data_IF_074164829076
#
_entry.id   IF_074164829076
#
_cell.length_a   1.000
_cell.length_b   1.000
_cell.length_c   1.000
_cell.angle_alpha   90.00
_cell.angle_beta   90.00
_cell.angle_gamma   90.00
#
_symmetry.space_group_name_H-M   'P 1'
#
loop_
_entity.id
_entity.type
_entity.pdbx_description
1 polymer ?
#
# COMPACT_ATOMS: atom_id res chain seq x y z
N UNK A 1 30.48 3.75 26.53
CA UNK A 1 29.66 2.35 26.73
C UNK A 1 29.93 1.94 25.35
N UNK A 2 30.39 0.96 25.59
CA UNK A 2 30.96 0.31 24.28
C UNK A 2 29.69 -0.48 23.57
N UNK A 3 29.16 0.17 22.22
CA UNK A 3 28.67 -0.70 21.55
C UNK A 3 29.69 -1.95 20.95
N UNK A 4 29.46 -3.09 21.30
CA UNK A 4 29.64 -4.15 20.34
C UNK A 4 29.20 -4.19 19.43
N UNK A 5 29.25 -4.32 18.11
CA UNK A 5 28.73 -4.13 16.67
C UNK A 5 28.87 -5.52 16.13
N UNK A 6 28.09 -6.21 15.90
CA UNK A 6 27.53 -7.37 14.86
C UNK A 6 27.88 -7.24 13.26
N UNK A 7 28.09 -7.63 12.53
CA UNK A 7 28.37 -7.36 11.24
C UNK A 7 27.23 -7.29 10.21
N UNK A 8 26.09 -7.28 10.88
CA UNK A 8 25.06 -6.55 9.76
C UNK A 8 24.24 -5.11 10.85
N UNK A 9 24.76 -4.12 10.49
CA UNK A 9 24.12 -3.12 11.61
C UNK A 9 23.29 -2.58 11.10
N UNK A 10 21.92 -2.62 11.92
CA UNK A 10 20.77 -2.89 12.19
C UNK A 10 20.20 -2.20 13.03
N UNK A 11 19.48 -0.55 12.73
CA UNK A 11 19.40 0.36 13.80
C UNK A 11 17.80 0.45 14.11
N UNK A 12 17.26 -0.60 15.23
CA UNK A 12 16.22 -0.47 15.40
C UNK A 12 15.77 0.92 16.47
N UNK A 13 14.82 2.11 16.24
CA UNK A 13 14.65 3.02 17.22
C UNK A 13 13.25 2.34 17.08
N UNK A 14 13.07 2.89 18.53
CA UNK A 14 11.39 2.16 19.24
C UNK A 14 10.66 3.28 20.26
N UNK A 15 9.45 3.41 20.40
CA UNK A 15 9.49 4.55 21.38
C UNK A 15 9.39 3.63 22.87
N UNK A 16 8.89 2.29 22.39
CA UNK A 16 8.70 1.13 23.52
C UNK A 16 10.00 0.64 24.99
N UNK A 17 11.01 1.18 23.91
CA UNK A 17 12.09 0.64 24.63
C UNK A 17 12.87 1.73 25.35
N UNK A 18 11.96 2.97 25.57
CA UNK A 18 11.99 3.53 26.68
C UNK A 18 11.09 4.02 27.88
N UNK A 19 11.40 3.52 29.16
CA UNK A 19 10.49 3.74 29.73
C UNK A 19 10.34 5.04 30.22
N UNK A 20 8.42 5.07 31.10
CA UNK A 20 8.04 6.69 30.89
C UNK A 20 8.81 7.78 31.45
N UNK A 21 10.20 7.65 31.74
CA UNK A 21 10.88 9.00 31.87
C UNK A 21 12.26 9.20 31.40
N UNK A 22 12.73 8.46 30.44
CA UNK A 22 14.13 8.26 29.56
C UNK A 22 14.22 8.49 28.26
N UNK A 23 14.90 9.60 28.19
CA UNK A 23 15.82 9.98 26.78
C UNK A 23 14.76 9.19 25.24
N UNK A 24 13.70 10.17 24.90
CA UNK A 24 13.64 10.09 23.42
C UNK A 24 15.26 10.37 22.46
N UNK A 25 15.04 9.43 21.62
CA UNK A 25 15.94 10.00 20.44
C UNK A 25 15.26 11.87 20.12
N UNK A 26 16.31 12.49 20.46
CA UNK A 26 16.05 13.81 20.37
C UNK A 26 16.43 13.61 18.88
N UNK A 27 15.87 15.02 17.64
CA UNK A 27 16.37 14.95 16.37
C UNK A 27 17.99 14.99 16.67
N UNK A 28 19.14 15.68 17.36
CA UNK A 28 20.49 14.94 17.61
C UNK A 28 21.01 14.29 17.38
N UNK A 29 19.70 13.00 17.63
CA UNK A 29 20.57 11.20 17.91
C UNK A 29 20.72 10.70 16.56
N UNK A 30 19.24 11.83 15.81
CA UNK A 30 19.35 11.17 14.34
C UNK A 30 19.62 11.83 13.16
N UNK A 31 20.52 13.08 13.53
CA UNK A 31 22.01 14.22 12.84
C UNK A 31 22.98 13.71 12.81
N UNK A 32 23.08 13.25 14.15
CA UNK A 32 24.46 12.43 14.56
C UNK A 32 24.64 10.84 13.67
N UNK A 33 23.17 9.35 13.21
CA UNK A 33 23.66 8.65 12.60
C UNK A 33 23.39 9.08 10.98
N UNK A 34 22.49 10.19 10.49
CA UNK A 34 22.65 10.78 9.14
C UNK A 34 24.61 10.81 8.66
N UNK A 35 24.95 11.59 9.55
CA UNK A 35 26.49 11.73 9.16
C UNK A 35 27.34 10.65 9.86
N UNK A 36 27.32 10.07 11.00
CA UNK A 36 28.11 9.55 11.75
C UNK A 36 28.43 7.87 11.29
N UNK A 37 27.24 6.94 10.96
CA UNK A 37 27.21 5.43 10.27
C UNK A 37 27.27 5.51 8.80
N UNK A 38 28.48 5.88 8.47
CA UNK A 38 29.05 5.22 7.02
C UNK A 38 28.52 3.71 6.55
N UNK A 39 28.33 2.96 7.63
CA UNK A 39 27.98 1.51 6.87
C UNK A 39 26.58 1.26 7.51
N UNK A 40 25.47 2.08 7.87
CA UNK A 40 24.12 2.00 8.42
C UNK A 40 23.76 1.36 7.12
N UNK A 41 23.69 -0.09 7.05
CA UNK A 41 22.34 -1.16 5.68
C UNK A 41 21.15 -1.45 6.16
N UNK A 42 20.39 -1.02 7.19
CA UNK A 42 19.11 -1.43 8.17
C UNK A 42 18.91 -0.14 8.79
N UNK A 43 17.67 0.43 8.63
CA UNK A 43 17.07 1.06 9.61
C UNK A 43 15.35 0.96 9.74
N UNK A 44 14.81 0.97 11.42
CA UNK A 44 14.06 0.78 11.38
C UNK A 44 13.46 1.77 12.39
N UNK A 45 12.42 1.94 11.86
CA UNK A 45 11.62 3.46 12.89
C UNK A 45 10.33 2.89 13.51
N UNK A 46 9.84 2.84 14.30
CA UNK A 46 9.04 2.23 15.02
C UNK A 46 8.54 3.49 16.60
N UNK A 47 7.43 4.08 15.96
CA UNK A 47 6.32 4.86 16.84
C UNK A 47 7.45 6.28 17.65
N UNK A 48 8.19 6.50 16.81
CA UNK A 48 9.16 7.30 17.45
C UNK A 48 8.66 8.75 17.58
N UNK A 49 8.35 8.73 18.81
CA UNK A 49 7.96 10.15 19.69
C UNK A 49 8.47 11.28 19.59
N UNK A 50 8.19 12.77 19.25
CA UNK A 50 9.00 13.72 19.26
C UNK A 50 9.26 14.14 17.64
N UNK A 51 9.16 13.13 16.60
CA UNK A 51 9.36 13.52 15.26
C UNK A 51 8.07 13.88 14.24
N UNK A 52 7.58 14.84 14.37
CA UNK A 52 6.69 15.13 13.50
C UNK A 52 7.06 15.48 11.95
N UNK A 53 8.45 15.65 11.79
CA UNK A 53 8.83 15.96 10.54
C UNK A 53 10.40 14.75 10.60
N UNK A 54 10.87 13.65 9.41
CA UNK A 54 11.65 12.65 9.12
C UNK A 54 12.46 13.08 8.21
N UNK A 55 13.56 13.85 7.99
CA UNK A 55 14.59 13.62 7.44
C UNK A 55 15.48 12.60 7.00
N UNK A 56 16.01 11.90 5.87
CA UNK A 56 17.19 11.24 6.00
C UNK A 56 17.18 11.32 4.71
N UNK A 57 19.00 11.64 4.94
CA UNK A 57 20.18 11.75 3.62
C UNK A 57 21.01 10.28 4.05
N UNK A 58 21.05 9.37 3.29
CA UNK A 58 22.40 8.28 3.34
C UNK A 58 22.45 6.99 2.27
N UNK A 59 23.96 7.33 2.10
CA UNK A 59 24.33 6.75 0.70
C UNK A 59 24.26 5.11 1.22
N UNK A 60 24.18 4.40 2.41
CA UNK A 60 24.80 3.15 2.99
C UNK A 60 23.40 2.42 3.07
N UNK A 61 22.23 3.32 3.37
CA UNK A 61 21.12 2.80 3.94
C UNK A 61 20.64 1.94 2.67
N UNK A 62 20.54 0.49 3.01
CA UNK A 62 19.47 -0.49 1.28
C UNK A 62 18.45 -1.16 2.22
N UNK A 63 18.01 -0.64 3.39
CA UNK A 63 16.92 -1.19 3.89
C UNK A 63 16.01 -0.28 4.92
N UNK A 64 14.95 0.30 4.42
CA UNK A 64 14.26 1.45 5.28
C UNK A 64 12.88 1.07 6.15
N UNK A 65 12.50 0.58 7.19
CA UNK A 65 11.31 0.09 7.43
C UNK A 65 10.83 2.06 8.37
N UNK A 66 9.66 2.42 7.74
CA UNK A 66 9.01 3.10 9.03
C UNK A 66 7.41 2.74 9.56
N UNK A 67 7.59 2.88 10.77
CA UNK A 67 6.11 2.28 11.44
C UNK A 67 5.02 3.59 12.19
N UNK A 68 4.42 3.84 11.59
CA UNK A 68 3.29 4.86 12.57
C UNK A 68 1.75 4.76 13.12
N UNK A 69 2.00 3.73 13.83
CA UNK A 69 0.96 3.17 14.09
C UNK A 69 0.46 4.32 15.18
N UNK A 70 0.83 4.53 16.35
CA UNK A 70 0.14 5.70 17.28
C UNK A 70 1.01 6.87 16.91
N UNK A 71 1.39 7.57 16.02
CA UNK A 71 2.37 9.10 15.77
C UNK A 71 1.87 9.36 14.69
N UNK A 72 0.93 10.19 14.35
CA UNK A 72 1.16 11.54 13.35
C UNK A 72 2.35 11.90 12.50
N UNK A 73 2.69 11.43 11.83
CA UNK A 73 3.53 11.99 10.94
C UNK A 73 3.40 12.61 10.12
N UNK A 74 3.72 13.94 10.42
CA UNK A 74 3.12 15.05 9.33
C UNK A 74 4.33 15.62 7.90
N UNK A 75 6.03 15.40 8.09
CA UNK A 75 6.22 15.21 6.95
C UNK A 75 7.52 14.04 6.54
N UNK A 76 7.64 13.67 5.54
CA UNK A 76 8.62 12.64 5.45
C UNK A 76 9.81 13.32 4.02
N UNK A 77 10.78 13.24 4.14
CA UNK A 77 11.93 13.19 3.47
C UNK A 77 13.07 12.33 3.70
N UNK A 78 12.96 11.73 2.15
CA UNK A 78 14.15 10.17 2.12
C UNK A 78 14.91 11.12 0.99
N UNK A 79 15.93 10.71 1.15
CA UNK A 79 17.15 10.64 -0.06
C UNK A 79 18.20 9.35 0.50
N UNK A 80 17.67 8.35 -0.47
CA UNK A 80 18.14 7.50 0.07
C UNK A 80 18.82 6.61 -1.38
N UNK A 81 20.47 7.00 -1.95
CA UNK A 81 20.95 6.60 -3.41
C UNK A 81 20.56 5.16 -3.15
N UNK A 82 21.06 4.21 -2.07
CA UNK A 82 21.61 2.76 -2.21
C UNK A 82 20.42 1.77 -1.97
N UNK A 83 19.53 2.57 -1.80
CA UNK A 83 18.07 2.18 -1.47
C UNK A 83 17.73 0.79 -2.29
N UNK A 84 17.54 -0.16 -1.60
CA UNK A 84 16.95 -1.71 -2.26
C UNK A 84 15.26 -2.37 -1.78
N UNK A 85 14.87 -1.68 -0.48
CA UNK A 85 13.45 -2.15 -0.26
C UNK A 85 13.38 -0.80 1.01
N UNK A 86 11.65 -0.29 0.94
CA UNK A 86 11.46 0.71 1.39
C UNK A 86 10.01 0.08 2.21
N UNK A 87 9.58 0.00 3.43
CA UNK A 87 8.73 -0.27 4.20
C UNK A 87 7.99 1.07 4.68
N UNK A 88 6.97 1.25 4.43
CA UNK A 88 6.20 2.07 5.21
C UNK A 88 4.53 1.58 5.89
N UNK A 89 4.28 1.69 6.88
CA UNK A 89 3.54 1.10 8.00
C UNK A 89 2.83 2.28 8.86
N UNK A 90 1.36 2.56 8.25
CA UNK A 90 0.82 3.29 9.09
C UNK A 90 -0.53 3.17 9.40
N UNK A 91 -1.75 4.31 10.17
CA UNK A 91 -2.94 4.21 10.04
C UNK A 91 -3.20 5.26 8.81
N UNK A 92 -4.07 5.38 7.97
CA UNK A 92 -3.99 6.10 7.01
C UNK A 92 -4.50 7.65 7.65
N UNK A 93 -5.10 7.99 8.12
CA UNK A 93 -4.72 9.69 8.70
C UNK A 93 -3.22 10.24 9.02
N UNK A 94 -1.95 9.03 9.18
CA UNK A 94 -0.76 9.08 9.59
C UNK A 94 0.30 8.99 8.47
N UNK A 95 -0.62 9.17 7.49
CA UNK A 95 0.28 9.68 5.88
C UNK A 95 0.74 10.69 6.20
N UNK A 96 1.54 11.30 6.04
CA UNK A 96 2.87 12.65 5.92
C UNK A 96 1.65 13.37 4.77
N UNK A 97 1.46 15.26 4.93
CA UNK A 97 1.07 16.01 4.18
C UNK A 97 1.63 15.90 3.05
N UNK A 98 3.59 16.05 3.19
CA UNK A 98 4.30 16.13 2.75
C UNK A 98 5.54 14.78 2.77
N UNK A 99 5.19 14.20 1.67
CA UNK A 99 6.11 13.29 1.48
C UNK A 99 6.89 13.53 0.16
N UNK A 100 8.68 13.06 0.42
CA UNK A 100 9.34 13.06 -0.38
C UNK A 100 10.17 11.71 -0.86
N UNK A 101 10.65 11.37 -2.32
CA UNK A 101 11.87 10.15 -1.80
C UNK A 101 12.66 10.27 -3.21
N UNK A 102 13.35 10.37 -2.68
CA UNK A 102 14.75 10.72 -3.70
C UNK A 102 15.59 9.38 -3.78
N UNK A 103 15.75 8.62 -4.90
CA UNK A 103 17.03 8.14 -5.20
C UNK A 103 17.96 8.09 -6.75
N UNK A 104 19.32 8.03 -6.23
CA UNK A 104 20.14 8.27 -7.00
C UNK A 104 20.37 7.17 -8.02
N UNK A 105 20.00 5.81 -7.30
CA UNK A 105 20.50 4.36 -7.98
C UNK A 105 19.68 4.05 -9.46
N UNK A 106 20.18 3.85 -10.84
CA UNK A 106 19.79 3.13 -11.66
C UNK A 106 19.32 1.32 -11.24
N UNK A 107 19.11 1.71 -10.07
CA UNK A 107 18.75 -0.19 -9.89
C UNK A 107 17.70 -0.21 -9.58
N UNK A 108 16.62 -1.12 -9.77
CA UNK A 108 15.52 -1.47 -9.16
C UNK A 108 15.24 -1.80 -7.71
N UNK A 109 14.38 -1.20 -7.28
CA UNK A 109 14.36 -1.14 -5.93
C UNK A 109 12.28 -1.33 -5.86
N UNK A 110 12.20 -1.87 -4.29
CA UNK A 110 10.79 -1.96 -3.81
C UNK A 110 10.17 -1.20 -3.36
N UNK A 111 8.88 -0.83 -3.35
CA UNK A 111 8.19 -0.21 -2.10
C UNK A 111 6.97 -1.17 -1.75
N UNK A 112 7.25 -1.61 -0.26
CA UNK A 112 5.76 -2.00 0.38
C UNK A 112 4.95 -0.71 1.22
N UNK A 113 4.00 -0.64 1.12
CA UNK A 113 3.17 0.12 1.33
C UNK A 113 1.92 -0.02 2.50
N UNK A 114 2.25 -0.06 3.45
CA UNK A 114 0.48 -1.03 4.25
C UNK A 114 0.04 -0.05 5.00
N UNK A 115 -0.87 0.02 4.61
CA UNK A 115 -1.95 0.67 5.62
C UNK A 115 -2.95 0.80 5.84
N UNK A 116 -3.43 0.98 7.13
CA UNK A 116 -4.52 0.37 7.74
C UNK A 116 -5.80 2.06 8.52
N UNK A 117 -6.58 1.36 7.51
CA UNK A 117 -8.24 2.74 8.34
C UNK A 117 -8.82 1.99 9.69
N UNK A 118 -8.12 2.55 10.32
CA UNK A 118 -8.36 2.22 12.10
C UNK A 118 -10.01 2.67 11.61
N UNK A 119 -10.18 2.38 13.46
CA UNK A 119 -11.62 2.62 14.14
C UNK A 119 -12.46 3.92 13.56
N UNK A 120 -13.71 3.65 13.87
CA UNK A 120 -14.49 4.73 13.02
C UNK A 120 -14.09 6.00 13.42
N UNK A 121 -13.45 7.06 12.85
CA UNK A 121 -12.89 8.22 12.57
C UNK A 121 -14.70 9.18 12.34
N UNK A 122 -15.14 10.28 13.30
CA UNK A 122 -16.15 11.01 12.78
C UNK A 122 -15.67 11.39 11.53
N UNK A 123 -14.52 12.15 11.24
CA UNK A 123 -14.14 12.48 10.15
C UNK A 123 -13.42 11.64 8.94
N UNK A 124 -14.27 11.02 8.70
CA UNK A 124 -14.17 10.06 7.46
C UNK A 124 -14.28 10.84 6.50
N UNK A 125 -13.13 11.31 5.61
CA UNK A 125 -13.12 11.68 4.71
C UNK A 125 -12.02 10.93 3.44
N UNK A 126 -12.99 9.80 2.84
CA UNK A 126 -12.54 8.89 1.64
C UNK A 126 -11.66 10.06 0.77
N UNK A 127 -11.64 11.15 0.17
CA UNK A 127 -11.26 11.90 -0.47
C UNK A 127 -9.98 12.67 -0.37
N UNK A 128 -9.92 12.43 0.73
CA UNK A 128 -8.51 13.70 1.46
C UNK A 128 -7.98 12.25 1.71
N UNK A 129 -8.06 11.54 2.26
CA UNK A 129 -7.15 9.96 2.03
C UNK A 129 -6.78 9.36 1.04
N UNK A 130 -7.79 9.14 -0.26
CA UNK A 130 -7.10 9.06 -1.24
C UNK A 130 -6.11 10.50 -2.10
N UNK A 131 -6.44 11.92 -1.75
CA UNK A 131 -5.12 11.96 -2.56
C UNK A 131 -4.11 12.05 -1.12
N UNK A 132 -3.80 11.79 -0.25
CA UNK A 132 -2.93 12.06 0.58
C UNK A 132 -2.24 10.29 0.46
N UNK A 133 -2.77 9.07 -0.21
CA UNK A 133 -2.15 7.92 -0.86
C UNK A 133 -1.58 8.74 -2.22
N UNK A 134 -2.44 8.67 -3.03
CA UNK A 134 -1.86 9.48 -3.95
C UNK A 134 -0.27 10.44 -4.09
N UNK A 135 -0.22 11.32 -3.00
CA UNK A 135 0.88 11.86 -2.86
C UNK A 135 2.23 11.11 -2.66
N UNK A 136 1.72 10.22 -1.44
CA UNK A 136 3.03 9.10 -1.14
C UNK A 136 3.09 8.26 -2.71
N UNK A 137 2.23 7.43 -3.31
CA UNK A 137 2.51 7.00 -4.01
C UNK A 137 3.03 7.64 -5.56
N UNK A 138 3.42 8.89 -5.87
CA UNK A 138 4.09 9.52 -6.47
C UNK A 138 4.99 10.03 -6.35
N UNK A 139 5.43 9.57 -5.01
CA UNK A 139 6.79 9.89 -4.77
C UNK A 139 7.50 8.55 -4.84
N UNK A 140 7.08 7.97 -4.37
CA UNK A 140 7.14 5.64 -4.84
C UNK A 140 7.69 5.72 -6.10
N UNK A 141 7.37 5.98 -7.25
CA UNK A 141 6.88 5.93 -8.41
C UNK A 141 8.11 5.67 -9.48
N UNK A 142 9.35 6.06 -9.11
CA UNK A 142 10.51 5.18 -9.61
C UNK A 142 10.74 3.81 -8.77
N UNK A 143 9.65 2.97 -8.10
CA UNK A 143 9.71 1.61 -7.45
C UNK A 143 8.73 0.76 -8.32
N UNK A 144 8.99 -0.44 -8.03
CA UNK A 144 8.07 -1.85 -7.66
C UNK A 144 7.20 -1.27 -6.61
N UNK A 145 5.78 -1.29 -6.54
CA UNK A 145 5.10 -0.59 -5.44
C UNK A 145 4.29 -1.85 -5.38
N UNK A 146 4.26 -2.31 -3.52
CA UNK A 146 2.68 -3.40 -3.63
C UNK A 146 2.36 -2.57 -2.47
N UNK A 147 1.31 -2.61 -2.63
CA UNK A 147 0.06 -1.57 -1.36
C UNK A 147 -0.83 -2.48 -0.95
N UNK A 148 -0.60 -2.89 0.65
CA UNK A 148 -1.55 -3.25 1.17
C UNK A 148 -2.86 -2.13 2.03
N UNK A 149 -3.88 -2.34 1.40
CA UNK A 149 -4.71 -1.71 2.23
C UNK A 149 -5.66 -2.71 3.28
N UNK A 150 -5.85 -1.76 4.45
CA UNK A 150 -6.70 -2.54 5.44
C UNK A 150 -7.92 -1.63 5.85
N UNK A 151 -9.07 -2.07 5.45
CA UNK A 151 -9.96 -1.21 5.39
C UNK A 151 -10.97 -1.10 7.25
N UNK A 152 -10.70 -1.22 7.95
CA UNK A 152 -11.80 -1.51 9.42
C UNK A 152 -12.34 0.00 9.59
N UNK A 153 -12.74 0.80 8.43
CA UNK A 153 -13.27 2.15 9.24
C UNK A 153 -14.22 2.63 7.81
N UNK A 154 -15.61 4.08 8.23
CA UNK A 154 -16.24 4.24 7.55
C UNK A 154 -17.61 3.37 7.11
N UNK A 155 -18.35 4.36 6.28
CA UNK A 155 -19.32 3.36 6.38
C UNK A 155 -20.21 2.31 6.22
N UNK A 156 -20.49 1.13 6.62
CA UNK A 156 -20.81 -0.27 6.47
C UNK A 156 -21.99 -0.26 4.77
N UNK A 157 -22.91 0.86 5.22
CA UNK A 157 -23.99 0.25 4.14
C UNK A 157 -24.24 1.40 3.36
N UNK A 158 -23.23 2.39 3.01
CA UNK A 158 -23.57 3.98 2.27
C UNK A 158 -22.49 3.64 1.05
N UNK A 159 -22.82 4.48 -0.02
CA UNK A 159 -21.77 4.51 -0.78
C UNK A 159 -20.82 5.86 -0.75
N UNK A 160 -19.61 5.04 -1.05
CA UNK A 160 -18.27 6.18 -1.01
C UNK A 160 -18.44 6.64 -1.89
N UNK A 161 -18.85 7.93 -1.56
CA UNK A 161 -19.00 9.24 -2.80
C UNK A 161 -17.35 9.44 -2.33
N UNK A 162 -16.43 9.03 -3.56
CA UNK A 162 -15.70 9.83 -4.35
C UNK A 162 -15.62 10.74 -4.89
N UNK A 163 -15.83 11.69 -4.74
CA UNK A 163 -15.79 13.46 -5.70
C UNK A 163 -15.05 13.13 -6.58
N UNK A 164 -15.31 12.87 -7.67
CA UNK A 164 -14.40 12.73 -9.08
C UNK A 164 -13.53 13.69 -9.32
N UNK A 165 -13.92 15.12 -9.35
CA UNK A 165 -13.32 16.45 -9.94
C UNK A 165 -12.10 16.53 -8.66
N UNK A 166 -12.61 16.12 -7.59
CA UNK A 166 -11.01 16.27 -6.16
C UNK A 166 -9.95 15.52 -6.58
N UNK A 167 -10.47 14.35 -7.31
CA UNK A 167 -9.41 12.91 -7.71
C UNK A 167 -9.01 13.24 -8.67
N UNK A 168 -9.91 14.16 -9.73
CA UNK A 168 -9.35 14.53 -11.63
C UNK A 168 -8.14 14.90 -10.78
N UNK A 169 -6.60 14.59 -11.84
CA UNK A 169 -5.50 15.81 -11.66
C UNK A 169 -5.07 15.44 -12.69
N UNK A 170 -4.08 16.39 -13.62
CA UNK A 170 -3.77 16.31 -14.37
C UNK A 170 -2.36 15.09 -15.23
N UNK A 171 -2.18 14.52 -14.24
CA UNK A 171 -1.69 13.93 -13.53
C UNK A 171 -1.90 12.12 -13.92
N UNK A 172 -1.04 11.38 -14.62
CA UNK A 172 -2.09 9.82 -14.20
C UNK A 172 -1.56 9.24 -13.44
N UNK A 173 -2.73 7.87 -12.63
CA UNK A 173 -2.70 7.33 -11.65
C UNK A 173 -1.05 6.81 -11.58
N UNK A 174 -0.80 6.12 -10.73
CA UNK A 174 0.38 4.96 -10.16
C UNK A 174 0.27 4.36 -10.43
N UNK A 175 0.95 3.44 -11.47
CA UNK A 175 1.29 2.32 -11.29
C UNK A 175 1.84 1.50 -10.21
N UNK A 176 1.18 0.12 -9.75
CA UNK A 176 0.84 -0.28 -8.55
C UNK A 176 1.38 -1.95 -9.18
N UNK A 177 2.56 -2.88 -8.79
CA UNK A 177 2.42 -4.24 -8.84
C UNK A 177 1.86 -4.79 -8.31
N UNK A 178 1.45 -4.78 -6.84
CA UNK A 178 0.60 -5.26 -6.43
C UNK A 178 -0.21 -4.98 -5.24
N UNK A 179 -2.04 -4.74 -5.99
CA UNK A 179 -2.93 -4.75 -4.60
C UNK A 179 -2.90 -5.49 -3.79
N UNK A 180 -3.88 -5.65 -2.71
CA UNK A 180 -4.06 -6.03 -1.26
C UNK A 180 -5.57 -5.37 -0.42
N UNK A 181 -6.20 -5.86 -0.39
CA UNK A 181 -7.52 -5.32 -0.04
C UNK A 181 -8.26 -6.14 1.20
N UNK A 182 -7.51 -5.94 2.43
CA UNK A 182 -8.32 -6.58 3.48
C UNK A 182 -9.70 -5.94 4.42
N UNK A 183 -10.70 -6.57 4.69
CA UNK A 183 -11.36 -5.71 5.77
C UNK A 183 -12.12 -6.64 6.48
N UNK A 184 -12.37 -6.26 7.93
CA UNK A 184 -13.36 -7.36 8.65
C UNK A 184 -14.71 -6.83 8.60
N UNK A 185 -15.20 -6.12 7.90
CA UNK A 185 -16.16 -5.87 7.49
C UNK A 185 -16.70 -6.33 5.95
N UNK A 186 -18.12 -6.56 5.97
CA UNK A 186 -19.20 -7.24 5.25
C UNK A 186 -19.93 -5.89 4.65
N UNK A 187 -19.37 -5.49 3.21
CA UNK A 187 -19.58 -4.31 2.53
C UNK A 187 -20.23 -4.19 1.28
N UNK A 188 -21.49 -3.51 1.24
CA UNK A 188 -22.03 -3.48 0.25
C UNK A 188 -21.44 -3.65 -1.28
N UNK A 189 -21.88 -3.90 -2.37
CA UNK A 189 -21.58 -3.96 -4.13
C UNK A 189 -21.43 -2.65 -4.19
N UNK A 190 -22.30 -1.62 -3.88
CA UNK A 190 -22.09 -0.44 -4.15
C UNK A 190 -20.92 0.27 -3.73
N UNK A 191 -20.50 -0.03 -2.40
CA UNK A 191 -19.51 0.66 -2.06
C UNK A 191 -18.03 0.30 -2.46
N UNK A 192 -17.81 -1.20 -2.63
CA UNK A 192 -16.89 -1.69 -3.89
C UNK A 192 -16.73 -1.00 -4.82
N UNK A 193 -18.15 -0.87 -5.81
CA UNK A 193 -17.51 0.17 -6.28
C UNK A 193 -17.55 1.33 -6.43
N UNK A 194 -17.79 2.00 -5.14
CA UNK A 194 -17.47 3.81 -5.25
C UNK A 194 -16.29 3.76 -4.60
N UNK A 195 -15.96 2.77 -4.32
CA UNK A 195 -14.40 2.64 -3.55
C UNK A 195 -12.96 2.58 -4.85
N UNK A 196 -13.66 1.43 -5.79
CA UNK A 196 -12.71 1.17 -6.49
C UNK A 196 -12.40 1.82 -7.53
N UNK A 197 -13.75 3.12 -7.45
CA UNK A 197 -13.80 4.04 -8.60
C UNK A 197 -12.72 5.51 -7.76
N UNK A 198 -13.06 5.88 -6.64
CA UNK A 198 -11.80 6.48 -6.14
C UNK A 198 -10.06 6.39 -6.17
N UNK A 199 -10.33 4.65 -6.33
CA UNK A 199 -8.89 4.39 -5.85
C UNK A 199 -8.01 4.07 -7.11
N UNK A 200 -9.12 3.72 -8.31
CA UNK A 200 -8.39 3.46 -9.50
C UNK A 200 -8.15 4.90 -10.30
N UNK A 201 -8.49 6.17 -9.73
CA UNK A 201 -8.06 7.48 -10.32
C UNK A 201 -6.94 7.85 -9.18
N UNK A 202 -6.38 7.18 -8.22
CA UNK A 202 -5.30 7.48 -7.64
C UNK A 202 -3.96 6.63 -7.84
N UNK A 203 -4.40 5.02 -8.43
CA UNK A 203 -3.29 4.04 -8.69
C UNK A 203 -4.12 3.31 -9.90
N UNK A 204 -3.26 2.24 -10.92
CA UNK A 204 -3.44 1.23 -11.36
C UNK A 204 -2.43 -0.31 -11.10
N UNK A 205 -3.19 -1.04 -10.62
CA UNK A 205 -2.78 -2.07 -9.90
C UNK A 205 -2.58 -2.72 -11.15
N UNK A 206 -1.78 -3.44 -11.35
CA UNK A 206 -0.94 -4.69 -12.28
C UNK A 206 -1.90 -5.90 -12.12
N UNK A 207 -1.76 -6.27 -10.66
CA UNK A 207 -1.98 -7.45 -9.68
C UNK A 207 -2.67 -7.47 -8.19
N UNK A 208 -3.96 -7.46 -8.18
CA UNK A 208 -4.90 -7.73 -7.22
C UNK A 208 -4.98 -9.05 -6.05
N UNK A 209 -4.85 -9.11 -4.99
CA UNK A 209 -4.50 -10.42 -4.45
C UNK A 209 -5.47 -10.52 -3.67
N UNK A 210 -6.13 -11.81 -3.53
CA UNK A 210 -7.21 -11.93 -2.58
C UNK A 210 -6.46 -12.11 -0.65
N UNK A 211 -6.89 -11.61 0.15
CA UNK A 211 -6.32 -11.77 1.38
C UNK A 211 -5.58 -12.76 1.69
N UNK A 212 -4.10 -12.23 1.73
CA UNK A 212 -2.94 -13.30 2.39
C UNK A 212 -3.08 -13.64 3.59
N UNK A 213 -3.85 -13.12 4.67
CA UNK A 213 -4.27 -13.41 6.07
C UNK A 213 -4.95 -14.39 6.54
N UNK A 214 -5.39 -15.37 6.25
CA UNK A 214 -6.68 -16.39 6.52
C UNK A 214 -5.35 -17.68 7.10
N UNK A 215 -5.33 -18.08 8.05
CA UNK A 215 -5.01 -19.00 9.05
C UNK A 215 -4.89 -20.28 8.10
N UNK A 216 -2.77 -21.02 8.18
CA UNK A 216 -2.81 -22.31 7.03
C UNK A 216 -3.56 -23.25 7.09
N UNK A 217 -4.58 -22.92 8.16
CA UNK A 217 -5.82 -24.47 8.03
C UNK A 217 -7.01 -24.03 6.98
N UNK A 218 -7.20 -22.73 6.38
CA UNK A 218 -8.06 -21.88 5.28
C UNK A 218 -7.20 -21.81 4.32
N UNK A 219 -5.78 -21.89 4.15
CA UNK A 219 -5.40 -21.81 2.42
C UNK A 219 -5.62 -22.85 1.75
N UNK A 220 -6.70 -23.77 1.31
CA UNK A 220 -6.92 -24.65 0.62
C UNK A 220 -8.08 -24.48 0.05
N UNK A 221 -9.01 -23.38 0.77
CA UNK A 221 -9.71 -22.97 0.39
C UNK A 221 -10.35 -21.86 -0.22
N UNK A 222 -10.12 -20.79 -1.06
CA UNK A 222 -9.45 -19.33 -1.35
C UNK A 222 -11.08 -19.81 -2.12
N UNK A 223 -11.90 -18.30 -2.27
CA UNK A 223 -12.43 -17.81 -3.03
C UNK A 223 -12.05 -15.99 -3.21
N UNK A 224 -12.52 -15.56 -4.20
CA UNK A 224 -12.38 -14.23 -4.88
C UNK A 224 -12.77 -13.61 -3.58
N UNK A 225 -12.24 -12.18 -3.16
CA UNK A 225 -12.25 -11.46 -2.42
C UNK A 225 -13.79 -10.66 -3.06
N UNK A 226 -14.60 -9.90 -2.55
CA UNK A 226 -15.74 -9.26 -2.96
C UNK A 226 -15.20 -7.90 -3.59
N UNK A 227 -13.92 -7.33 -3.29
CA UNK A 227 -13.23 -6.51 -4.24
C UNK A 227 -12.99 -7.34 -5.95
N UNK A 228 -12.05 -8.52 -5.74
CA UNK A 228 -12.03 -8.50 -6.71
C UNK A 228 -12.84 -9.09 -7.97
N UNK A 229 -14.44 -9.90 -7.31
CA UNK A 229 -15.83 -9.78 -7.64
C UNK A 229 -16.04 -8.62 -8.17
N UNK A 230 -16.04 -7.91 -7.58
CA UNK A 230 -16.72 -6.27 -8.41
C UNK A 230 -16.01 -5.84 -8.98
N UNK A 231 -15.11 -6.39 -9.41
CA UNK A 231 -13.81 -5.48 -10.57
C UNK A 231 -14.19 -6.41 -11.72
N UNK A 232 -14.71 -7.68 -11.77
CA UNK A 232 -15.05 -8.65 -12.69
C UNK A 232 -16.34 -8.53 -13.33
N UNK A 233 -17.58 -8.09 -12.27
CA UNK A 233 -18.89 -7.56 -12.57
C UNK A 233 -18.59 -6.74 -13.53
N UNK A 234 -17.93 -5.69 -13.20
CA UNK A 234 -17.56 -4.28 -13.65
C UNK A 234 -17.25 -4.28 -15.35
N UNK A 235 -16.29 -5.44 -15.10
CA UNK A 235 -15.80 -5.35 -16.58
C UNK A 235 -16.75 -6.34 -17.55
N UNK A 236 -17.38 -7.28 -17.07
CA UNK A 236 -18.97 -7.51 -17.93
C UNK A 236 -20.18 -6.92 -18.40
N UNK A 237 -20.50 -6.27 -16.80
CA UNK A 237 -21.40 -5.59 -17.11
C UNK A 237 -21.45 -4.29 -18.23
N UNK A 238 -22.01 -4.23 -19.31
CA UNK A 238 -22.55 -3.40 -20.13
C UNK A 238 -22.72 -1.74 -20.20
N UNK A 239 -23.88 -1.77 -19.44
CA UNK A 239 -24.46 -0.34 -19.29
C UNK A 239 -25.28 0.09 -18.16
N UNK A 240 -24.98 -0.58 -16.93
CA UNK A 240 -25.15 -0.08 -15.37
C UNK A 240 -24.72 0.98 -14.42
N UNK A 241 -23.44 1.12 -14.55
CA UNK A 241 -22.58 1.91 -13.43
C UNK A 241 -21.69 2.52 -14.06
N UNK A 242 -21.31 3.47 -13.90
CA UNK A 242 -20.34 4.32 -14.45
C UNK A 242 -18.78 4.13 -14.06
N UNK A 243 -18.56 2.78 -14.41
CA UNK A 243 -16.72 2.79 -13.96
C UNK A 243 -15.92 3.72 -14.94
N UNK A 244 -15.55 4.88 -14.85
CA UNK A 244 -14.72 5.35 -15.69
C UNK A 244 -13.20 4.96 -15.54
N UNK A 245 -12.52 3.78 -15.69
CA UNK A 245 -11.52 3.05 -15.31
C UNK A 245 -11.88 2.39 -16.59
N UNK A 246 -13.32 1.76 -16.77
CA UNK A 246 -13.01 0.84 -17.90
C UNK A 246 -12.79 0.82 -19.52
N UNK A 247 -12.73 1.98 -19.53
CA UNK A 247 -12.21 2.39 -21.19
C UNK A 247 -10.50 2.38 -20.88
N UNK A 248 -10.08 2.45 -19.48
CA UNK A 248 -8.08 2.46 -19.79
C UNK A 248 -7.92 0.77 -19.40
N UNK A 249 -9.20 -0.27 -19.17
CA UNK A 249 -8.65 -1.64 -18.51
C UNK A 249 -8.49 -2.10 -19.82
N UNK A 250 -8.06 -2.74 -20.40
CA UNK A 250 -7.70 -3.60 -21.37
C UNK A 250 -8.29 -5.01 -21.22
N UNK A 251 -7.75 -5.42 -20.52
CA UNK A 251 -8.13 -7.08 -20.23
C UNK A 251 -7.77 -7.33 -18.21
N UNK A 252 -8.60 -8.42 -17.90
CA UNK A 252 -9.08 -8.72 -16.72
C UNK A 252 -8.54 -10.50 -16.78
N UNK A 253 -7.37 -10.60 -16.11
CA UNK A 253 -7.34 -12.08 -15.90
C UNK A 253 -7.32 -12.80 -14.42
N UNK A 254 -7.91 -14.04 -14.07
CA UNK A 254 -7.67 -14.60 -13.10
C UNK A 254 -6.62 -15.44 -13.19
N UNK A 255 -5.90 -15.62 -11.65
CA UNK A 255 -4.97 -16.67 -11.95
C UNK A 255 -4.76 -17.43 -10.33
N UNK A 256 -4.76 -18.20 -9.79
CA UNK A 256 -3.96 -18.86 -8.73
C UNK A 256 -2.26 -19.38 -8.62
N UNK A 257 -1.86 -18.81 -7.62
CA UNK A 257 -0.30 -18.80 -7.06
C UNK A 257 0.24 -19.92 -6.51
N UNK A 258 -0.40 -20.57 -5.98
CA UNK A 258 0.23 -22.19 -5.48
C UNK A 258 0.93 -23.07 -6.61
N UNK A 259 1.70 -23.01 -7.60
CA UNK A 259 2.71 -23.52 -8.57
C UNK A 259 2.54 -23.76 -9.64
N UNK A 260 3.33 -21.92 -10.26
CA UNK A 260 3.67 -21.97 -11.38
C UNK A 260 2.69 -21.72 -12.59
N UNK A 261 1.41 -21.85 -12.60
CA UNK A 261 0.92 -21.79 -13.71
C UNK A 261 -0.59 -21.06 -13.45
N UNK A 262 -0.15 -19.77 -14.01
CA UNK A 262 -1.31 -18.80 -14.30
C UNK A 262 -1.88 -19.42 -15.11
N UNK A 263 -3.12 -20.03 -15.02
CA UNK A 263 -4.16 -20.64 -16.12
C UNK A 263 -5.27 -19.79 -15.86
N UNK A 264 -5.09 -19.07 -17.20
CA UNK A 264 -5.70 -17.77 -17.84
C UNK A 264 -7.34 -18.69 -17.81
N UNK A 265 -8.09 -17.84 -16.93
CA UNK A 265 -9.34 -19.11 -16.45
C UNK A 265 -10.66 -17.82 -17.53
N UNK A 266 -10.88 -18.47 -19.02
CA UNK A 266 -12.11 -17.31 -19.51
C UNK A 266 -13.39 -17.79 -18.84
N UNK A 267 -14.50 -17.03 -18.60
CA UNK A 267 -15.78 -16.75 -17.79
C UNK A 267 -16.37 -16.81 -18.49
N UNK A 268 -17.36 -17.22 -18.16
CA UNK A 268 -18.71 -17.62 -19.02
C UNK A 268 -20.44 -17.34 -18.01
N UNK A 269 -19.35 -17.73 -16.71
CA UNK A 269 -20.70 -17.86 -15.48
C UNK A 269 -20.39 -17.51 -14.25
N UNK A 270 -20.63 -16.34 -14.25
CA UNK A 270 -20.01 -15.19 -12.51
C UNK A 270 -20.95 -16.24 -11.20
N UNK A 271 -22.29 -16.77 -11.54
CA UNK A 271 -22.65 -17.19 -10.06
C UNK A 271 -22.07 -18.08 -10.14
N UNK A 272 -21.43 -19.35 -10.23
CA UNK A 272 -20.13 -19.97 -9.97
C UNK A 272 -19.52 -19.65 -9.52
N UNK A 273 -18.86 -18.28 -9.89
CA UNK A 273 -17.17 -17.75 -9.05
C UNK A 273 -17.45 -17.72 -7.96
N UNK A 274 -18.31 -17.20 -7.55
CA UNK A 274 -18.45 -16.79 -5.47
C UNK A 274 -18.64 -17.65 -5.06
N UNK A 275 -19.30 -18.93 -5.58
CA UNK A 275 -19.27 -20.02 -4.50
C UNK A 275 -18.00 -21.08 -4.72
N UNK A 276 -17.45 -21.08 -6.09
CA UNK A 276 -16.00 -22.19 -6.15
C UNK A 276 -14.83 -21.51 -5.14
N UNK A 277 -14.57 -22.33 -4.35
CA UNK A 277 -13.21 -22.94 -3.91
C UNK A 277 -11.93 -23.18 -4.72
N UNK A 278 -10.96 -22.60 -4.20
CA UNK A 278 -9.66 -22.85 -5.60
C UNK A 278 -8.82 -23.45 -4.92
N UNK A 279 -7.78 -24.67 -5.10
CA UNK A 279 -6.46 -24.14 -4.40
C UNK A 279 -5.82 -23.37 -4.51
N UNK A 280 -5.56 -22.73 -3.53
CA UNK A 280 -4.19 -21.97 -3.33
C UNK A 280 -4.72 -19.68 -3.98
N UNK A 281 -3.74 -19.06 -3.70
CA UNK A 281 -4.33 -17.87 -3.21
C UNK A 281 -4.71 -17.48 -5.24
N UNK A 282 -5.56 -16.57 -4.76
CA UNK A 282 -6.25 -16.64 -6.33
C UNK A 282 -6.08 -14.74 -6.04
N UNK A 283 -5.69 -14.06 -7.59
CA UNK A 283 -5.05 -13.34 -8.18
C UNK A 283 -5.97 -12.65 -9.30
N UNK A 284 -6.24 -11.72 -9.25
CA UNK A 284 -6.69 -10.84 -11.03
C UNK A 284 -5.51 -10.11 -11.29
N UNK A 285 -5.32 -10.22 -13.01
CA UNK A 285 -3.70 -9.54 -13.53
C UNK A 285 -4.43 -9.10 -14.48
N UNK A 286 -4.16 -7.77 -13.94
CA UNK A 286 -5.15 -6.30 -14.98
C UNK A 286 -4.29 -5.92 -16.08
N UNK A 287 -4.19 -5.56 -16.88
CA UNK A 287 -3.91 -4.97 -17.80
C UNK A 287 -4.50 -3.47 -18.40
N UNK A 288 -3.20 -2.69 -18.18
CA UNK A 288 -3.85 -1.68 -18.37
C UNK A 288 -3.63 -0.71 -20.19
N UNK A 289 -4.62 0.30 -20.43
CA UNK A 289 -4.34 1.05 -21.70
C UNK A 289 -3.22 1.92 -21.62
N UNK A 290 -2.62 1.94 -22.55
CA UNK A 290 -1.41 2.09 -22.92
C UNK A 290 0.36 2.22 -21.64
N UNK A 291 -0.36 1.04 -21.18
CA UNK A 291 1.02 0.15 -20.30
C UNK A 291 1.94 -0.72 -21.52
N UNK A 292 3.20 0.31 -20.84
CA UNK A 292 4.40 -0.80 -21.67
C UNK A 292 4.50 -1.54 -20.81
N UNK A 293 4.81 -2.36 -21.78
CA UNK A 293 5.69 -3.71 -20.63
C UNK A 293 7.29 -3.27 -20.56
N UNK A 294 7.38 -3.31 -19.30
CA UNK A 294 8.74 -3.30 -18.67
C UNK A 294 9.62 -4.54 -19.43
#
# INVERSE_FOLDING_TARGET
MDLVSPPNHILVLSSQQFGSEACYPTERVFDLLSFGCLALANLALHDCLGFEEFHLASDSVKWLTISTSRILLKGATICASNILVFKFIALIPAVPDTFSFTTTTSKEWDSHVILSWGKEHPDFDVNARFLKLRRMLKALSGSRISLSLQMNAGPLNNDVDCNHHLLESDHPPVMVENLELSTRHCRTASWYSGFTNGLFRVCRPMHIWGCRLVRQSDINEHRLSELQFSILLANESFESVPYFWRHDLEQVHVGTVDGNIWQLVQWTDLSKLRTRRYGGIMCLKLKWRGQKTA
#
